data_IF_094092131243
#
_entry.id   IF_094092131243
#
_cell.length_a   1.000
_cell.length_b   1.000
_cell.length_c   1.000
_cell.angle_alpha   90.00
_cell.angle_beta   90.00
_cell.angle_gamma   90.00
#
_symmetry.space_group_name_H-M   'P 1'
#
loop_
_entity.id
_entity.type
_entity.pdbx_description
1 polymer ?
#
# COMPACT_ATOMS: atom_id res chain seq x y z
N UNK A 1 22.31 -20.27 17.31
CA UNK A 1 21.18 -18.87 16.92
C UNK A 1 19.86 -18.70 17.82
N UNK A 2 19.59 -17.98 18.65
CA UNK A 2 18.28 -17.61 18.92
C UNK A 2 17.60 -16.87 18.91
N UNK A 3 16.45 -16.96 18.11
CA UNK A 3 15.15 -15.78 17.57
C UNK A 3 14.22 -15.90 18.61
N UNK A 4 14.52 -14.77 19.21
CA UNK A 4 13.40 -13.74 20.03
C UNK A 4 12.00 -12.96 19.22
N UNK A 5 11.04 -13.63 19.22
CA UNK A 5 10.30 -12.76 18.59
C UNK A 5 9.06 -12.33 19.75
N UNK A 6 8.70 -10.92 19.87
CA UNK A 6 8.63 -10.01 20.76
C UNK A 6 7.07 -8.91 20.17
N UNK A 7 6.62 -8.45 20.88
CA UNK A 7 5.63 -6.99 20.46
C UNK A 7 6.54 -5.75 19.96
N UNK A 8 7.71 -5.60 21.00
CA UNK A 8 8.37 -4.81 20.52
C UNK A 8 10.00 -4.54 20.88
N UNK A 9 10.58 -4.92 20.47
CA UNK A 9 11.99 -4.75 20.10
C UNK A 9 12.81 -3.66 22.07
N UNK A 10 13.32 -3.73 22.65
CA UNK A 10 14.64 -2.84 23.67
C UNK A 10 14.44 -1.34 23.69
N UNK A 11 13.34 -1.32 24.61
CA UNK A 11 13.18 0.22 25.34
C UNK A 11 11.99 0.26 25.71
N UNK A 12 11.13 1.49 25.74
CA UNK A 12 9.76 1.65 27.00
C UNK A 12 9.17 1.19 27.02
N UNK A 13 9.01 -0.13 25.52
CA UNK A 13 7.51 -1.03 25.85
C UNK A 13 7.76 -2.33 25.81
N UNK A 14 8.61 -3.00 25.79
CA UNK A 14 9.76 -4.39 25.62
C UNK A 14 8.72 -4.92 26.53
N UNK A 15 8.70 -4.53 27.50
CA UNK A 15 7.75 -5.55 28.53
C UNK A 15 5.67 -5.71 28.33
N UNK A 16 5.70 -4.39 27.15
CA UNK A 16 4.11 -4.69 27.46
C UNK A 16 3.43 -5.85 26.12
N UNK A 17 2.47 -6.11 26.42
CA UNK A 17 1.82 -7.40 25.79
C UNK A 17 1.38 -6.54 24.58
N UNK A 18 1.74 -7.63 23.35
CA UNK A 18 1.10 -6.75 21.73
C UNK A 18 0.60 -8.12 21.13
N UNK A 19 0.00 -7.84 20.47
CA UNK A 19 -0.68 -8.53 19.38
C UNK A 19 -0.92 -8.10 17.87
N UNK A 20 -1.13 -8.63 17.06
CA UNK A 20 -1.08 -8.08 15.46
C UNK A 20 -1.95 -7.23 15.52
N UNK A 21 -3.57 -7.19 15.96
CA UNK A 21 -4.24 -6.14 16.11
C UNK A 21 -3.94 -4.59 16.67
N UNK A 22 -3.62 -5.03 18.10
CA UNK A 22 -2.91 -3.82 18.91
C UNK A 22 -1.85 -3.17 18.42
N UNK A 23 -0.82 -3.76 17.32
CA UNK A 23 0.11 -3.09 16.74
C UNK A 23 -0.53 -2.69 15.42
N UNK A 24 -1.28 -3.09 14.79
CA UNK A 24 -1.74 -2.59 13.50
C UNK A 24 -2.40 -1.25 14.09
N UNK A 25 -3.31 -0.69 15.42
CA UNK A 25 -3.68 0.11 15.69
C UNK A 25 -2.27 1.20 15.94
N UNK A 26 -1.87 1.09 17.25
CA UNK A 26 -0.46 1.83 17.37
C UNK A 26 0.47 2.15 16.58
N UNK A 27 0.56 1.29 15.14
CA UNK A 27 1.87 1.64 14.41
C UNK A 27 0.91 2.55 12.96
N UNK A 28 -0.51 3.31 13.17
CA UNK A 28 -1.07 3.62 12.25
C UNK A 28 -1.38 3.10 11.17
N UNK A 29 -1.09 1.78 10.79
CA UNK A 29 -1.57 0.66 10.05
C UNK A 29 -3.16 0.90 9.68
N UNK A 30 -3.76 0.53 10.76
CA UNK A 30 -5.38 0.43 10.91
C UNK A 30 -6.18 1.83 10.84
N UNK A 31 -5.50 2.85 10.84
CA UNK A 31 -6.03 4.53 10.53
C UNK A 31 -5.55 4.36 9.23
N UNK A 32 -4.54 3.70 8.27
CA UNK A 32 -4.29 3.98 7.30
C UNK A 32 -5.31 3.05 5.93
N UNK A 33 -5.89 1.82 7.04
CA UNK A 33 -6.12 1.05 6.00
C UNK A 33 -7.85 1.17 6.40
N UNK A 34 -8.45 2.25 7.35
CA UNK A 34 -9.86 2.30 7.46
C UNK A 34 -10.24 3.72 7.00
N UNK A 35 -11.45 3.61 6.40
CA UNK A 35 -12.08 4.99 5.84
C UNK A 35 -11.65 5.98 6.92
N UNK A 36 -11.96 7.63 7.11
CA UNK A 36 -11.79 8.45 7.76
C UNK A 36 -12.60 8.16 8.89
N UNK A 37 -11.88 8.30 10.64
CA UNK A 37 -12.24 8.23 11.93
C UNK A 37 -13.53 6.90 11.80
N UNK A 38 -12.74 5.46 11.36
CA UNK A 38 -12.78 4.18 11.17
C UNK A 38 -11.67 3.48 10.95
N UNK A 39 -10.60 2.61 11.99
CA UNK A 39 -9.42 2.71 12.07
C UNK A 39 -10.12 1.11 11.49
N UNK A 40 -9.61 0.58 10.57
CA UNK A 40 -9.83 -1.22 10.46
C UNK A 40 -8.00 -1.58 10.26
N UNK A 41 -8.58 -3.15 10.98
CA UNK A 41 -7.34 -3.62 10.79
C UNK A 41 -7.48 -4.57 9.27
N UNK A 42 -6.15 -5.07 8.80
CA UNK A 42 -5.96 -5.89 7.92
C UNK A 42 -6.41 -6.97 7.97
N UNK A 43 -7.34 -7.45 6.60
CA UNK A 43 -7.42 -8.89 6.70
C UNK A 43 -6.66 -10.38 7.30
N UNK A 44 -5.58 -10.23 7.47
CA UNK A 44 -4.96 -10.81 7.28
C UNK A 44 -4.02 -10.43 9.13
N UNK A 45 -3.26 -11.39 9.89
CA UNK A 45 -2.09 -11.00 10.70
C UNK A 45 -0.89 -10.71 10.08
N UNK A 46 -0.95 -9.71 9.52
CA UNK A 46 0.26 -8.79 8.68
C UNK A 46 1.26 -8.75 9.68
N UNK A 47 1.16 -8.30 10.79
CA UNK A 47 2.46 -7.84 11.41
C UNK A 47 3.15 -8.90 12.40
N UNK A 48 2.57 -9.86 12.57
CA UNK A 48 2.65 -11.73 12.79
C UNK A 48 3.55 -11.79 11.69
N UNK A 49 2.85 -11.81 10.66
CA UNK A 49 3.69 -12.23 9.44
C UNK A 49 4.67 -11.49 9.00
N UNK A 50 5.02 -10.26 9.00
CA UNK A 50 5.94 -9.59 8.84
C UNK A 50 7.08 -9.76 10.24
N UNK A 51 7.20 -10.10 11.16
CA UNK A 51 7.75 -9.88 12.78
C UNK A 51 8.48 -11.64 12.60
N UNK A 52 7.39 -12.04 11.67
CA UNK A 52 8.04 -13.67 11.54
C UNK A 52 9.24 -13.21 9.96
N UNK A 53 8.62 -13.22 9.12
CA UNK A 53 9.72 -12.82 8.06
C UNK A 53 10.77 -12.06 8.35
N UNK A 54 11.05 -10.93 9.04
CA UNK A 54 12.15 -10.73 9.18
C UNK A 54 13.01 -10.87 10.79
N UNK A 55 12.39 -12.04 11.08
CA UNK A 55 13.35 -12.69 12.39
C UNK A 55 13.96 -13.94 10.96
N UNK A 56 13.43 -14.42 10.12
CA UNK A 56 14.32 -15.09 9.46
C UNK A 56 15.18 -14.50 8.56
N UNK A 57 14.89 -13.59 8.41
CA UNK A 57 15.77 -12.48 7.18
C UNK A 57 17.48 -12.46 8.10
N UNK A 58 16.62 -11.52 9.50
CA UNK A 58 18.09 -11.40 10.70
C UNK A 58 18.55 -12.80 10.87
N UNK A 59 18.50 -14.12 11.27
CA UNK A 59 18.53 -15.50 11.37
C UNK A 59 19.62 -15.80 10.04
N UNK A 60 19.52 -15.29 9.16
CA UNK A 60 19.97 -15.45 8.04
C UNK A 60 21.50 -14.80 7.74
N UNK A 61 21.34 -13.83 8.46
CA UNK A 61 22.17 -12.89 8.32
C UNK A 61 23.14 -13.07 9.72
N UNK A 62 22.74 -13.35 10.69
CA UNK A 62 23.50 -14.59 12.26
C UNK A 62 24.17 -15.19 11.79
N UNK A 63 23.68 -16.53 10.87
CA UNK A 63 24.14 -17.84 10.43
C UNK A 63 25.26 -17.09 9.30
N UNK A 64 25.28 -16.87 8.69
CA UNK A 64 26.47 -15.81 7.58
C UNK A 64 27.79 -15.41 8.50
N UNK A 65 27.51 -14.58 9.71
CA UNK A 65 28.60 -13.69 10.21
C UNK A 65 28.78 -15.36 11.43
N UNK A 66 28.41 -16.06 11.70
CA UNK A 66 28.35 -17.25 12.63
C UNK A 66 29.90 -18.33 11.69
N UNK A 67 29.87 -18.06 10.46
CA UNK A 67 30.69 -18.99 9.37
C UNK A 67 32.10 -18.28 9.47
N UNK A 68 32.25 -16.74 9.84
CA UNK A 68 33.16 -16.14 9.64
C UNK A 68 33.55 -16.29 11.29
N UNK A 69 32.73 -15.87 12.35
CA UNK A 69 33.47 -15.53 13.37
C UNK A 69 33.38 -16.96 14.88
N UNK A 70 32.32 -17.92 14.14
CA UNK A 70 32.58 -19.19 14.98
C UNK A 70 31.26 -18.92 16.02
N UNK A 71 30.68 -17.81 15.99
CA UNK A 71 29.85 -17.29 17.73
C UNK A 71 28.35 -17.66 17.15
N UNK A 72 28.01 -17.85 18.35
CA UNK A 72 26.40 -17.93 18.10
C UNK A 72 25.88 -16.21 18.87
N UNK A 73 24.81 -16.12 18.27
CA UNK A 73 24.29 -14.67 18.75
C UNK A 73 22.59 -15.14 19.35
N UNK A 74 21.61 -14.15 20.15
CA UNK A 74 20.77 -13.63 19.92
C UNK A 74 20.46 -13.10 19.10
N UNK A 75 19.19 -12.97 18.31
CA UNK A 75 18.46 -12.71 17.70
C UNK A 75 17.14 -11.88 17.64
N UNK A 76 16.81 -11.05 17.55
CA UNK A 76 15.22 -10.53 18.26
C UNK A 76 14.93 -9.59 17.15
N UNK A 77 13.55 -9.90 16.57
CA UNK A 77 12.76 -9.04 15.86
C UNK A 77 11.00 -8.64 16.24
N UNK A 78 10.97 -7.67 16.13
CA UNK A 78 9.58 -7.45 16.59
C UNK A 78 8.24 -7.00 15.91
N UNK A 79 7.03 -7.13 16.56
CA UNK A 79 5.85 -6.84 15.42
C UNK A 79 6.21 -5.31 15.52
N UNK A 80 5.91 -4.47 15.80
CA UNK A 80 5.48 -2.98 16.38
C UNK A 80 6.22 -2.34 15.23
N UNK A 81 8.30 -2.52 15.24
CA UNK A 81 9.19 -2.55 14.41
C UNK A 81 8.32 -2.83 13.11
N UNK A 82 8.35 -3.77 12.95
CA UNK A 82 7.82 -4.42 11.50
C UNK A 82 6.75 -3.86 10.81
N UNK A 83 5.80 -3.27 11.80
CA UNK A 83 4.82 -2.67 11.38
C UNK A 83 5.14 -0.87 11.05
N UNK A 84 6.01 -0.27 11.38
CA UNK A 84 6.79 0.93 11.21
C UNK A 84 7.62 0.70 9.98
N UNK A 85 8.16 -0.16 9.98
CA UNK A 85 9.02 -0.92 7.82
C UNK A 85 7.71 -0.70 7.04
N UNK A 86 6.25 -0.73 7.01
CA UNK A 86 5.26 -1.45 6.52
C UNK A 86 4.81 0.23 6.28
N UNK A 87 4.81 1.16 7.29
CA UNK A 87 4.19 2.51 7.40
C UNK A 87 5.30 3.67 7.11
N UNK A 88 6.87 3.36 6.64
CA UNK A 88 7.60 4.15 6.25
C UNK A 88 7.12 5.06 5.35
N UNK A 89 6.91 4.68 4.59
CA UNK A 89 6.61 5.73 3.01
C UNK A 89 5.82 6.53 3.86
N UNK A 90 4.15 6.75 4.88
CA UNK A 90 3.89 7.45 5.86
C UNK A 90 4.25 8.42 6.61
N UNK A 91 5.07 7.92 7.24
CA UNK A 91 5.88 8.70 8.04
C UNK A 91 7.08 9.60 7.37
N UNK A 92 7.82 9.17 6.23
CA UNK A 92 8.73 9.68 5.37
C UNK A 92 7.68 10.79 4.97
N UNK A 93 6.20 10.87 4.70
CA UNK A 93 5.66 11.79 3.70
C UNK A 93 4.97 12.48 4.78
N UNK A 94 4.79 12.53 6.17
CA UNK A 94 4.01 13.45 7.24
C UNK A 94 5.32 13.87 8.06
N UNK A 95 6.77 13.23 7.67
CA UNK A 95 7.82 14.95 8.08
C UNK A 95 7.80 15.86 7.35
N UNK A 96 7.48 15.31 5.75
CA UNK A 96 7.56 16.79 4.59
C UNK A 96 6.30 17.55 5.06
N UNK A 97 5.32 16.96 5.42
CA UNK A 97 3.93 17.63 5.08
C UNK A 97 3.25 18.46 6.46
N UNK A 98 2.77 19.42 6.53
CA UNK A 98 2.66 20.40 7.55
C UNK A 98 1.06 19.84 7.71
N UNK A 99 0.45 18.87 7.18
CA UNK A 99 -0.85 18.69 7.63
C UNK A 99 -0.96 17.45 7.50
N UNK A 100 -1.86 16.62 8.37
CA UNK A 100 -2.51 15.41 8.57
C UNK A 100 -2.70 14.60 7.20
N UNK A 101 -1.76 13.52 7.53
CA UNK A 101 -2.00 12.47 6.59
C UNK A 101 -3.56 11.61 6.40
N UNK A 102 -4.63 12.11 5.60
CA UNK A 102 -5.53 11.60 5.21
C UNK A 102 -5.25 9.77 4.88
N UNK A 103 -5.96 8.69 5.45
CA UNK A 103 -6.35 7.62 5.28
C UNK A 103 -6.34 7.07 3.79
N UNK A 104 -5.86 5.99 4.14
CA UNK A 104 -6.07 5.20 2.48
C UNK A 104 -7.13 5.25 1.21
N UNK A 105 -8.25 5.63 2.09
CA UNK A 105 -9.56 5.41 1.54
C UNK A 105 -10.44 6.79 0.97
N UNK A 106 -9.63 7.81 1.76
CA UNK A 106 -9.90 8.95 1.45
C UNK A 106 -8.56 9.75 0.50
N UNK A 107 -7.72 9.08 0.65
CA UNK A 107 -6.54 10.06 -0.11
C UNK A 107 -6.62 10.35 -2.04
N UNK A 108 -6.33 11.41 -2.29
CA UNK A 108 -6.40 11.38 -3.65
C UNK A 108 -5.07 10.59 -4.04
N UNK A 109 -5.18 9.63 -4.56
CA UNK A 109 -4.43 9.05 -5.63
C UNK A 109 -3.20 9.96 -6.12
N UNK A 110 -2.17 9.22 -6.16
CA UNK A 110 -0.89 9.67 -6.88
C UNK A 110 -1.13 9.38 -8.42
N UNK A 111 -1.95 8.60 -8.78
CA UNK A 111 -2.42 8.36 -10.34
C UNK A 111 -3.78 8.90 -10.62
N UNK A 112 -3.88 9.02 -11.86
CA UNK A 112 -5.06 10.08 -11.91
C UNK A 112 -6.30 8.68 -11.86
N UNK A 113 -5.94 7.55 -12.14
CA UNK A 113 -6.76 6.35 -12.81
C UNK A 113 -6.04 5.64 -12.17
N UNK A 114 -6.43 5.24 -10.92
CA UNK A 114 -6.27 4.30 -9.80
C UNK A 114 -7.07 3.76 -9.13
N UNK A 115 -8.62 2.82 -9.41
CA UNK A 115 -9.26 3.14 -9.01
C UNK A 115 -10.65 1.47 -9.64
N UNK A 116 -11.26 0.96 -8.70
CA UNK A 116 -12.00 0.06 -9.10
C UNK A 116 -13.25 0.69 -9.74
N UNK A 117 -13.66 0.20 -11.15
CA UNK A 117 -14.84 0.05 -11.80
C UNK A 117 -15.66 -1.09 -11.92
N UNK A 118 -16.74 -0.58 -12.08
CA UNK A 118 -18.12 -1.89 -12.31
C UNK A 118 -18.44 -1.89 -13.71
N UNK A 119 -18.57 -3.79 -14.00
CA UNK A 119 -19.09 -3.69 -15.49
C UNK A 119 -19.86 -3.90 -15.49
N UNK A 120 -20.65 -4.44 -16.92
CA UNK A 120 -22.27 -4.01 -17.25
C UNK A 120 -22.28 -5.77 -16.64
N UNK A 121 -21.83 -6.81 -16.46
CA UNK A 121 -21.93 -7.84 -15.82
C UNK A 121 -22.14 -7.92 -14.55
N UNK A 122 -21.54 -6.67 -13.59
CA UNK A 122 -21.52 -6.51 -12.14
C UNK A 122 -20.62 -7.28 -11.19
N UNK A 123 -19.63 -7.68 -12.42
CA UNK A 123 -18.43 -7.80 -11.44
C UNK A 123 -17.61 -6.70 -11.62
N UNK A 124 -16.56 -6.32 -11.06
CA UNK A 124 -15.39 -5.05 -10.54
C UNK A 124 -14.37 -5.53 -11.42
N UNK A 125 -13.90 -4.47 -12.15
CA UNK A 125 -11.90 -4.67 -12.58
C UNK A 125 -11.41 -3.31 -11.96
N UNK A 126 -9.91 -3.62 -11.09
CA UNK A 126 -9.38 -2.42 -11.11
C UNK A 126 -8.61 -1.86 -12.18
N UNK A 127 -8.57 -0.77 -12.25
CA UNK A 127 -7.46 0.21 -13.94
C UNK A 127 -6.91 1.31 -12.97
N UNK A 128 -5.20 0.43 -13.37
CA UNK A 128 -4.00 1.20 -13.30
C UNK A 128 -3.33 1.36 -14.21
N UNK A 129 -3.58 2.83 -14.34
CA UNK A 129 -2.55 3.81 -15.49
C UNK A 129 -1.32 4.48 -14.61
N UNK A 130 -0.74 4.50 -14.66
CA UNK A 130 0.81 4.62 -14.43
C UNK A 130 1.79 5.38 -14.54
N UNK A 131 1.55 5.36 -16.26
CA UNK A 131 2.67 5.88 -16.60
C UNK A 131 1.37 7.27 -18.12
N UNK A 132 2.20 7.82 -18.99
CA UNK A 132 1.31 8.19 -19.91
C UNK A 132 1.92 7.38 -21.13
N UNK A 133 2.43 6.45 -21.19
CA UNK A 133 2.60 5.20 -22.31
C UNK A 133 1.34 4.30 -22.10
N UNK A 134 0.75 4.07 -20.41
CA UNK A 134 -0.42 3.50 -20.33
C UNK A 134 -1.76 3.56 -20.93
N UNK A 135 -1.87 5.33 -20.37
CA UNK A 135 -2.50 5.88 -20.72
C UNK A 135 -2.84 6.10 -22.75
N UNK A 136 -2.18 5.98 -23.38
CA UNK A 136 -1.65 5.96 -24.68
C UNK A 136 -2.55 4.69 -25.51
N UNK A 137 -2.12 3.55 -24.20
CA UNK A 137 -2.69 1.94 -24.66
C UNK A 137 -4.02 1.94 -24.26
N UNK A 138 -4.20 2.44 -23.06
CA UNK A 138 -5.64 2.95 -22.87
C UNK A 138 -6.72 3.25 -23.93
N UNK A 139 -6.73 4.30 -24.70
CA UNK A 139 -7.25 5.21 -25.50
C UNK A 139 -7.33 4.34 -26.62
N UNK A 140 -6.09 3.44 -27.28
CA UNK A 140 -5.96 2.50 -28.05
C UNK A 140 -6.69 1.76 -28.56
N UNK A 141 -6.79 0.87 -26.71
CA UNK A 141 -7.80 -0.13 -26.71
C UNK A 141 -9.05 0.07 -26.81
N UNK A 142 -9.71 1.42 -26.16
CA UNK A 142 -10.85 1.35 -26.13
C UNK A 142 -11.21 2.21 -27.13
N UNK A 143 -10.46 2.51 -27.90
CA UNK A 143 -10.78 3.41 -29.38
C UNK A 143 -11.50 5.13 -28.98
N UNK A 144 -10.36 5.40 -28.07
CA UNK A 144 -10.53 6.87 -27.67
C UNK A 144 -9.93 8.24 -28.19
N UNK A 145 -9.75 8.01 -29.24
CA UNK A 145 -8.92 8.89 -30.15
C UNK A 145 -8.92 10.38 -29.61
N UNK A 146 -10.17 10.49 -29.12
CA UNK A 146 -10.86 11.82 -28.16
C UNK A 146 -9.94 12.62 -27.16
N UNK A 147 -9.81 11.72 -26.23
CA UNK A 147 -9.02 10.89 -24.87
C UNK A 147 -7.78 11.11 -25.03
N UNK A 148 -7.00 10.50 -25.81
CA UNK A 148 -5.55 10.06 -26.45
C UNK A 148 -5.10 11.74 -27.10
N UNK A 149 -5.76 13.27 -27.60
CA UNK A 149 -5.76 13.91 -28.83
C UNK A 149 -5.62 15.36 -27.77
N UNK A 150 -6.71 14.94 -26.40
CA UNK A 150 -6.86 15.74 -25.61
C UNK A 150 -5.35 16.40 -24.47
N UNK A 151 -4.85 17.41 -24.98
CA UNK A 151 -4.23 18.29 -24.31
C UNK A 151 -3.97 18.57 -23.19
N UNK A 152 -5.19 18.30 -22.49
CA UNK A 152 -5.46 18.60 -20.90
C UNK A 152 -5.26 17.38 -20.08
N UNK A 153 -4.84 16.15 -21.26
CA UNK A 153 -4.68 14.87 -20.54
C UNK A 153 -3.50 13.74 -20.76
N UNK A 154 -2.34 15.01 -21.24
CA UNK A 154 -1.36 14.85 -21.95
C UNK A 154 -0.30 13.89 -21.01
N UNK A 155 -0.21 14.47 -19.66
CA UNK A 155 0.63 14.27 -18.47
C UNK A 155 -0.51 13.49 -17.17
N UNK A 156 0.46 12.80 -16.58
CA UNK A 156 -0.47 12.47 -15.11
C UNK A 156 -1.09 13.43 -14.08
N UNK A 157 -0.08 14.79 -14.27
CA UNK A 157 -1.10 15.92 -13.18
C UNK A 157 -1.89 16.80 -13.81
N UNK A 158 -1.83 16.62 -15.28
CA UNK A 158 -3.05 17.23 -15.99
C UNK A 158 -4.55 16.40 -16.00
N UNK A 159 -4.14 14.63 -16.02
CA UNK A 159 -5.51 13.98 -15.32
C UNK A 159 -5.78 13.62 -14.60
N UNK A 160 -4.76 14.62 -13.70
CA UNK A 160 -5.09 14.38 -11.65
C UNK A 160 -6.24 15.81 -11.71
N UNK A 161 -6.02 16.40 -12.45
CA UNK A 161 -6.27 17.94 -12.29
C UNK A 161 -7.87 17.79 -13.11
N UNK A 162 -7.99 16.91 -14.01
CA UNK A 162 -9.63 16.35 -14.53
C UNK A 162 -9.90 15.49 -14.44
N UNK A 163 -9.61 14.57 -13.12
CA UNK A 163 -10.57 13.87 -12.58
C UNK A 163 -11.64 13.65 -12.65
N UNK A 164 -12.66 14.50 -12.24
CA UNK A 164 -13.92 14.99 -11.61
C UNK A 164 -14.52 15.05 -12.97
N UNK A 165 -14.04 15.16 -14.25
CA UNK A 165 -14.73 15.20 -15.75
C UNK A 165 -14.22 13.72 -16.32
N UNK A 166 -12.48 13.02 -16.17
CA UNK A 166 -12.12 11.88 -16.08
C UNK A 166 -12.97 10.79 -16.30
N UNK A 167 -13.41 10.61 -14.67
CA UNK A 167 -13.20 9.55 -14.08
C UNK A 167 -14.84 8.91 -14.21
N UNK A 168 -15.74 9.87 -14.43
CA UNK A 168 -17.55 8.98 -14.87
C UNK A 168 -16.86 8.54 -16.66
N UNK A 169 -16.18 9.41 -17.23
CA UNK A 169 -15.85 9.03 -18.74
C UNK A 169 -15.79 7.70 -18.73
N UNK A 170 -14.75 6.90 -17.93
CA UNK A 170 -14.02 5.91 -17.65
C UNK A 170 -14.96 4.89 -17.21
N UNK A 171 -15.86 5.28 -16.15
CA UNK A 171 -16.77 4.27 -15.74
C UNK A 171 -17.94 4.10 -16.54
N UNK A 172 -18.41 4.73 -17.36
CA UNK A 172 -19.22 4.46 -18.17
C UNK A 172 -18.94 3.63 -19.34
N UNK A 173 -17.40 3.96 -19.83
CA UNK A 173 -16.66 2.65 -20.64
C UNK A 173 -16.55 1.35 -20.61
N UNK A 174 -16.10 1.07 -18.97
CA UNK A 174 -16.22 0.02 -18.42
C UNK A 174 -17.72 -0.96 -17.91
N UNK A 175 -18.34 0.35 -17.47
CA UNK A 175 -19.69 -0.87 -17.71
C UNK A 175 -20.27 -0.99 -19.04
N UNK A 176 -20.16 -0.61 -19.97
CA UNK A 176 -20.26 -0.78 -21.08
C UNK A 176 -20.28 -1.98 -21.63
N UNK A 177 -19.12 -2.92 -21.28
CA UNK A 177 -18.18 -4.27 -21.30
C UNK A 177 -18.24 -5.11 -20.18
N UNK A 178 -18.48 -6.72 -20.24
CA UNK A 178 -18.41 -7.43 -19.54
C UNK A 178 -17.12 -7.62 -19.07
N UNK A 179 -16.57 -8.48 -18.05
CA UNK A 179 -15.39 -8.33 -17.53
C UNK A 179 -14.49 -9.11 -18.33
N UNK A 180 -14.97 -10.06 -19.00
CA UNK A 180 -14.00 -11.17 -20.04
C UNK A 180 -13.60 -10.32 -21.14
N UNK A 181 -14.31 -9.35 -21.11
CA UNK A 181 -14.03 -8.14 -22.53
C UNK A 181 -12.97 -7.46 -22.76
N UNK A 182 -12.78 -7.03 -20.92
CA UNK A 182 -11.97 -6.24 -20.37
C UNK A 182 -10.54 -7.06 -20.24
#
# INVERSE_FOLDING_TARGET
>A
IYLSLKGFLPGHYENRIALDEVVQMMSGLAYMTGPPGMPLRAGASIVDIMGGTFGVVAVQAALLERQKTGKGQLVKSALFESAMFLMGQHLAYAAQSDEPIPPMPARVSAWAIYDQFATRDGAKVFLGITSDRHWQRFCDAFGRDDLAADETLANNNQRIDARTRLLPILSDLVAGLDLAEI
#
